data_IF_377213752192
#
_entry.id   IF_377213752192
#
_cell.length_a   1.000
_cell.length_b   1.000
_cell.length_c   1.000
_cell.angle_alpha   90.00
_cell.angle_beta   90.00
_cell.angle_gamma   90.00
#
_symmetry.space_group_name_H-M   'P 1'
#
loop_
_entity.id
_entity.type
_entity.pdbx_description
1 polymer ?
#
# COMPACT_ATOMS: atom_id res chain seq x y z
N UNK A 1 12.20 22.67 11.90
CA UNK A 1 12.74 21.03 11.50
C UNK A 1 12.33 21.09 10.54
N UNK A 2 13.29 20.45 9.32
CA UNK A 2 12.88 20.13 8.06
C UNK A 2 11.77 18.97 7.58
N UNK A 3 11.08 18.98 7.10
CA UNK A 3 9.89 18.30 7.10
C UNK A 3 10.16 17.45 5.85
N UNK A 4 11.60 17.31 5.22
CA UNK A 4 12.22 16.52 3.70
C UNK A 4 13.44 15.77 4.25
N UNK A 5 12.92 15.31 5.38
CA UNK A 5 14.39 14.35 5.52
C UNK A 5 13.48 13.32 6.27
N UNK A 6 14.36 12.04 5.98
CA UNK A 6 14.18 10.53 5.93
C UNK A 6 13.46 9.83 7.68
N UNK A 7 12.48 9.97 7.58
CA UNK A 7 11.55 9.09 8.87
C UNK A 7 11.88 7.75 9.49
N UNK A 8 11.65 7.06 10.31
CA UNK A 8 11.88 5.75 11.19
C UNK A 8 10.57 5.82 11.65
N UNK A 9 10.22 4.63 12.38
CA UNK A 9 9.87 4.60 14.02
C UNK A 9 10.40 5.13 14.87
N UNK A 10 9.83 5.65 16.22
CA UNK A 10 10.86 6.18 17.39
C UNK A 10 10.42 4.28 18.07
N UNK A 11 9.69 3.88 18.45
CA UNK A 11 9.75 2.72 19.34
C UNK A 11 9.31 1.26 18.78
N UNK A 12 9.44 0.34 18.66
CA UNK A 12 9.01 -1.31 18.48
C UNK A 12 7.59 -0.78 17.98
N UNK A 13 6.86 -1.74 17.22
CA UNK A 13 5.70 -1.88 16.79
C UNK A 13 5.37 -3.19 16.44
N UNK A 14 4.20 -4.17 17.10
CA UNK A 14 4.14 -5.03 17.15
C UNK A 14 2.39 -5.54 16.98
N UNK A 15 2.19 -6.51 15.74
CA UNK A 15 1.04 -6.69 15.78
C UNK A 15 0.68 -8.12 15.54
N UNK A 16 -0.17 -8.61 15.82
CA UNK A 16 -0.61 -10.19 16.07
C UNK A 16 -1.90 -10.59 14.63
N UNK A 17 -2.17 -11.21 14.31
CA UNK A 17 -3.30 -12.00 13.91
C UNK A 17 -3.23 -12.43 13.29
N UNK A 18 -4.69 -13.14 12.18
CA UNK A 18 -4.72 -14.13 11.16
C UNK A 18 -4.35 -13.50 9.73
N UNK A 19 -3.68 -14.14 8.84
CA UNK A 19 -3.40 -13.77 7.85
C UNK A 19 -4.54 -14.15 6.92
N UNK A 20 -4.75 -13.16 5.56
CA UNK A 20 -6.02 -13.37 4.97
C UNK A 20 -6.06 -14.52 4.34
N UNK A 21 -5.08 -15.44 3.81
CA UNK A 21 -4.97 -16.26 2.67
C UNK A 21 -4.88 -17.50 2.79
N UNK A 22 -3.56 -17.19 3.78
CA UNK A 22 -2.67 -18.67 4.44
C UNK A 22 -3.68 -18.95 5.88
N UNK A 23 -5.04 -18.20 6.31
CA UNK A 23 -5.19 -18.42 7.32
C UNK A 23 -4.38 -19.11 8.88
N UNK A 24 -3.42 -18.30 8.84
CA UNK A 24 -2.21 -18.99 10.07
C UNK A 24 -2.17 -17.50 10.46
N UNK A 25 -1.92 -17.82 11.71
CA UNK A 25 -1.61 -16.61 12.61
C UNK A 25 -0.20 -16.37 12.58
N UNK A 26 -0.02 -15.14 12.13
CA UNK A 26 1.52 -14.59 12.18
C UNK A 26 1.42 -13.19 13.14
N UNK A 27 2.53 -12.93 13.52
CA UNK A 27 3.21 -11.82 14.49
C UNK A 27 4.22 -11.24 13.33
N UNK A 28 4.22 -9.66 13.07
CA UNK A 28 5.10 -8.94 12.81
C UNK A 28 5.52 -7.98 13.80
N UNK A 29 6.79 -7.71 13.82
CA UNK A 29 7.49 -6.49 14.49
C UNK A 29 8.16 -5.28 13.84
N UNK A 30 7.55 -4.43 13.80
CA UNK A 30 7.95 -3.43 13.45
C UNK A 30 9.00 -2.74 13.96
N UNK A 31 10.76 -2.46 13.56
CA UNK A 31 11.57 -1.57 14.35
C UNK A 31 12.14 -0.54 12.93
N UNK A 32 12.42 0.23 14.12
CA UNK A 32 13.54 1.61 13.72
C UNK A 32 14.72 1.07 12.85
N UNK A 33 14.47 1.96 11.86
CA UNK A 33 16.13 1.59 10.64
C UNK A 33 16.64 2.76 10.44
N UNK A 34 18.04 2.74 9.92
CA UNK A 34 18.95 4.12 10.03
C UNK A 34 18.28 4.64 8.68
N UNK A 35 18.81 5.98 8.48
CA UNK A 35 18.91 6.50 7.09
C UNK A 35 19.23 5.70 6.11
N UNK A 36 18.75 5.67 5.00
CA UNK A 36 19.00 4.93 3.88
C UNK A 36 18.41 3.46 3.85
N UNK A 37 18.49 3.25 4.81
CA UNK A 37 17.81 1.51 5.25
C UNK A 37 16.48 1.19 4.21
N UNK A 38 15.64 2.03 3.71
CA UNK A 38 14.52 1.23 3.28
C UNK A 38 13.84 0.64 3.99
N UNK A 39 12.35 -0.01 3.48
CA UNK A 39 11.86 -0.80 4.59
C UNK A 39 12.10 -2.28 3.42
N UNK A 40 12.33 -2.73 4.98
CA UNK A 40 12.88 -4.56 4.66
C UNK A 40 11.81 -5.40 5.18
N UNK A 41 11.98 -6.51 4.71
CA UNK A 41 11.03 -7.32 5.43
C UNK A 41 12.07 -8.51 6.15
N UNK A 42 11.73 -8.92 7.45
CA UNK A 42 12.62 -10.29 7.79
C UNK A 42 11.86 -11.59 8.08
N UNK A 43 12.02 -12.12 7.55
CA UNK A 43 11.79 -13.45 8.05
C UNK A 43 12.50 -14.39 9.13
N UNK A 44 11.75 -14.33 10.62
CA UNK A 44 12.25 -14.92 11.28
C UNK A 44 12.12 -15.85 11.87
N UNK A 45 11.47 -16.61 11.03
CA UNK A 45 11.32 -18.30 10.55
C UNK A 45 12.52 -18.97 9.80
N UNK A 46 13.08 -17.78 9.32
CA UNK A 46 14.47 -18.81 8.35
C UNK A 46 15.48 -17.79 9.43
N UNK A 47 16.87 -18.58 9.33
CA UNK A 47 18.04 -18.44 10.07
C UNK A 47 18.85 -17.95 9.30
N UNK A 48 18.93 -18.00 7.53
CA UNK A 48 19.91 -16.98 6.59
C UNK A 48 19.24 -16.80 5.53
N UNK A 49 19.46 -15.84 5.01
CA UNK A 49 18.90 -15.30 3.44
C UNK A 49 17.33 -15.10 3.66
N UNK A 50 16.81 -14.47 4.63
CA UNK A 50 15.96 -14.40 5.05
C UNK A 50 15.54 -13.00 5.20
N UNK A 51 15.86 -12.16 4.77
CA UNK A 51 15.86 -10.43 4.25
C UNK A 51 14.80 -10.99 2.89
N UNK A 52 13.79 -10.00 2.67
CA UNK A 52 12.73 -9.90 1.90
C UNK A 52 12.51 -8.22 1.14
N UNK A 53 13.22 -7.62 -0.13
CA UNK A 53 12.99 -6.61 -0.16
C UNK A 53 11.78 -5.84 -1.07
N UNK A 54 10.81 -4.89 -0.36
CA UNK A 54 9.84 -4.61 -1.11
C UNK A 54 9.69 -4.09 -2.79
N UNK A 55 10.32 -4.36 -3.55
CA UNK A 55 10.82 -4.00 -4.50
C UNK A 55 9.71 -4.60 -5.67
N UNK A 56 9.40 -3.33 -6.72
CA UNK A 56 8.69 -4.24 -7.81
C UNK A 56 8.63 -4.81 -8.71
N UNK A 57 10.20 -4.90 -9.23
CA UNK A 57 11.45 -6.33 -9.48
C UNK A 57 10.74 -7.68 -8.98
N UNK A 58 10.79 -7.68 -7.30
CA UNK A 58 10.51 -8.98 -6.23
C UNK A 58 9.24 -9.47 -6.48
N UNK A 59 8.19 -8.91 -6.70
CA UNK A 59 6.78 -9.22 -6.77
C UNK A 59 7.05 -10.02 -7.90
N UNK A 60 6.21 -11.07 -7.21
CA UNK A 60 6.20 -12.86 -8.07
C UNK A 60 4.91 -13.28 -8.27
N UNK A 61 3.87 -12.84 -6.88
CA UNK A 61 2.09 -12.67 -7.28
C UNK A 61 1.66 -11.61 -7.12
N UNK A 62 0.06 -11.38 -7.95
CA UNK A 62 -0.46 -10.20 -8.02
C UNK A 62 -1.65 -11.01 -8.04
N UNK A 63 -2.29 -11.84 -8.02
CA UNK A 63 -3.57 -12.84 -7.39
C UNK A 63 -4.14 -12.13 -6.10
N UNK A 64 -5.14 -11.33 -5.93
CA UNK A 64 -5.80 -10.72 -4.65
C UNK A 64 -4.66 -10.34 -3.64
N UNK A 65 -3.30 -10.15 -3.90
CA UNK A 65 -2.67 -9.62 -3.32
C UNK A 65 -1.31 -9.35 -3.85
N UNK A 66 -0.30 -8.38 -3.13
CA UNK A 66 0.94 -8.15 -3.74
C UNK A 66 2.22 -8.92 -2.63
N UNK A 67 2.80 -10.08 -3.41
CA UNK A 67 3.77 -10.79 -2.96
C UNK A 67 4.89 -10.66 -3.26
N UNK A 68 6.07 -10.56 -2.59
CA UNK A 68 7.13 -10.40 -2.60
C UNK A 68 7.72 -11.50 -2.49
N UNK A 69 9.31 -11.80 -3.35
CA UNK A 69 9.91 -13.12 -3.28
C UNK A 69 11.58 -12.64 -3.35
N UNK A 70 12.37 -13.02 -2.63
CA UNK A 70 13.80 -13.04 -2.95
C UNK A 70 14.60 -14.15 -3.72
N UNK A 71 16.03 -14.06 -3.67
CA UNK A 71 16.14 -14.99 -4.63
C UNK A 71 16.33 -16.43 -4.51
N UNK A 72 16.26 -16.67 -2.85
CA UNK A 72 15.89 -18.17 -2.26
C UNK A 72 14.56 -18.45 -2.05
N UNK A 73 13.72 -17.80 -2.96
CA UNK A 73 12.27 -18.48 -2.73
C UNK A 73 11.41 -18.08 -1.60
N UNK A 74 12.61 -17.13 -0.74
CA UNK A 74 11.23 -16.59 0.94
C UNK A 74 10.64 -15.69 0.28
N UNK A 75 9.46 -15.86 0.76
CA UNK A 75 8.32 -14.96 0.06
C UNK A 75 7.98 -14.42 1.68
N UNK A 76 7.27 -12.79 1.23
CA UNK A 76 6.15 -12.19 2.02
C UNK A 76 5.03 -11.78 0.86
N UNK A 77 3.77 -12.07 1.49
CA UNK A 77 2.65 -11.52 1.18
C UNK A 77 1.79 -10.46 1.57
N UNK A 78 0.99 -10.21 0.75
CA UNK A 78 -0.48 -9.18 1.57
C UNK A 78 0.33 -7.62 2.39
N UNK A 79 1.88 -7.32 1.50
CA UNK A 79 2.02 -6.17 1.99
C UNK A 79 1.65 -5.02 1.50
N UNK A 80 0.47 -4.18 0.72
CA UNK A 80 0.31 -3.37 -0.28
C UNK A 80 -0.63 -2.72 0.79
N UNK A 81 -1.37 -3.16 2.30
CA UNK A 81 -2.27 -2.12 3.30
C UNK A 81 -0.74 -2.05 4.03
N UNK A 82 -0.35 -2.38 5.01
CA UNK A 82 0.98 -2.17 5.08
C UNK A 82 1.63 -0.93 4.60
N UNK A 83 2.25 -1.12 2.97
CA UNK A 83 3.32 -0.68 2.59
C UNK A 83 2.21 0.94 2.25
N UNK A 84 1.30 0.44 2.49
CA UNK A 84 0.08 2.24 2.45
C UNK A 84 0.21 2.54 3.32
N UNK A 85 -0.19 2.06 4.97
CA UNK A 85 0.22 2.87 5.61
C UNK A 85 1.61 3.65 6.15
N UNK A 86 2.59 2.57 5.58
CA UNK A 86 4.51 2.99 5.81
C UNK A 86 4.03 4.66 4.95
N UNK A 87 3.57 4.62 3.97
CA UNK A 87 3.80 5.45 2.96
C UNK A 87 3.20 6.93 3.61
N UNK A 88 1.67 6.33 3.92
CA UNK A 88 0.96 7.68 4.29
C UNK A 88 1.20 8.23 5.41
N UNK A 89 2.42 7.79 6.38
CA UNK A 89 2.81 7.76 7.54
C UNK A 89 4.14 9.00 7.12
N UNK A 90 4.64 8.50 5.68
CA UNK A 90 5.89 9.17 5.18
C UNK A 90 6.93 8.28 6.08
N UNK A 91 7.38 7.01 6.56
CA UNK A 91 8.15 6.28 7.24
C UNK A 91 8.71 5.71 5.84
N UNK A 92 10.41 6.21 5.99
CA UNK A 92 11.37 5.81 4.96
C UNK A 92 12.21 4.51 5.18
N UNK A 93 11.88 4.33 6.19
CA UNK A 93 12.84 3.40 7.17
C UNK A 93 12.66 2.58 7.78
N UNK A 94 13.04 1.23 7.78
CA UNK A 94 11.94 0.18 8.70
C UNK A 94 12.23 -0.93 8.26
N UNK A 95 12.84 -1.79 9.60
CA UNK A 95 13.18 -3.23 9.72
C UNK A 95 11.58 -4.03 9.83
N UNK A 96 11.08 -4.98 9.43
CA UNK A 96 9.88 -5.69 9.87
C UNK A 96 10.33 -7.24 9.83
N UNK A 97 10.20 -6.89 11.08
CA UNK A 97 10.36 -8.61 11.42
C UNK A 97 9.04 -9.68 11.27
N UNK A 98 9.05 -11.32 10.29
CA UNK A 98 7.53 -11.50 10.51
C UNK A 98 8.23 -13.00 10.52
N UNK A 99 6.79 -13.32 11.44
CA UNK A 99 7.31 -15.20 11.62
C UNK A 99 7.09 -16.32 10.86
N UNK A 100 5.98 -15.84 9.38
CA UNK A 100 5.23 -16.62 8.60
C UNK A 100 5.26 -15.25 7.43
N UNK A 101 4.44 -16.53 6.31
CA UNK A 101 5.09 -15.62 5.07
C UNK A 101 4.26 -14.75 4.92
N UNK A 102 2.91 -14.15 5.32
CA UNK A 102 1.90 -13.16 4.82
C UNK A 102 1.68 -12.36 6.33
N UNK A 103 1.74 -11.00 5.80
CA UNK A 103 1.01 -9.55 6.62
C UNK A 103 -0.33 -9.94 7.20
N UNK A 104 -0.32 -9.86 8.56
CA UNK A 104 -1.57 -10.04 9.33
C UNK A 104 -2.88 -8.96 8.74
N UNK A 105 -3.86 -9.61 8.02
CA UNK A 105 -4.84 -8.54 7.81
C UNK A 105 -5.28 -7.57 8.83
N UNK A 106 -5.75 -7.92 9.67
CA UNK A 106 -6.12 -6.98 11.03
C UNK A 106 -7.45 -6.61 10.55
N UNK A 107 -8.14 -5.44 10.95
CA UNK A 107 -9.48 -5.14 10.18
C UNK A 107 -9.82 -5.16 8.84
N UNK A 108 -8.71 -5.60 7.90
CA UNK A 108 -8.80 -5.41 6.81
C UNK A 108 -8.39 -4.34 5.79
N UNK A 109 -8.12 -3.52 6.68
CA UNK A 109 -7.74 -1.40 6.25
C UNK A 109 -6.06 -1.93 6.88
N UNK A 110 -6.08 -0.49 6.27
CA UNK A 110 -4.72 0.25 6.90
C UNK A 110 -4.57 0.65 8.42
N UNK A 111 -5.93 0.99 9.07
CA UNK A 111 -6.21 1.78 10.23
C UNK A 111 -5.29 1.26 11.44
N UNK A 112 -5.37 0.47 11.59
CA UNK A 112 -4.64 -0.15 12.61
C UNK A 112 -2.88 0.27 12.72
N UNK A 113 -2.54 -0.50 11.70
CA UNK A 113 -1.33 -0.29 11.18
C UNK A 113 -1.00 1.24 11.62
N UNK A 114 -1.63 2.21 10.83
CA UNK A 114 -1.18 3.45 11.49
C UNK A 114 -1.60 3.76 12.87
N UNK A 115 -2.70 3.63 13.19
CA UNK A 115 -2.97 4.24 14.56
C UNK A 115 -1.60 3.45 15.89
N UNK A 116 -1.26 2.13 15.48
CA UNK A 116 0.05 1.85 16.11
C UNK A 116 1.42 2.47 15.67
N UNK A 117 1.13 2.76 14.98
CA UNK A 117 2.82 3.63 14.47
C UNK A 117 2.46 4.64 15.23
N UNK A 118 1.43 5.37 15.05
CA UNK A 118 1.70 7.08 15.16
C UNK A 118 1.84 6.77 16.83
N UNK A 119 1.43 5.96 17.55
CA UNK A 119 1.53 5.71 19.01
C UNK A 119 2.57 5.49 19.72
N UNK A 120 3.62 4.67 18.62
CA UNK A 120 4.74 4.64 18.70
C UNK A 120 6.20 5.80 18.53
N UNK A 121 5.44 6.90 18.21
CA UNK A 121 6.18 7.94 17.64
C UNK A 121 6.85 7.73 16.29
N UNK A 122 7.57 8.66 15.81
CA UNK A 122 8.61 8.82 14.92
C UNK A 122 9.43 9.52 15.22
N UNK A 123 10.71 9.20 14.18
CA UNK A 123 11.93 9.52 14.64
C UNK A 123 11.45 10.07 12.99
N UNK A 124 13.06 11.89 12.89
CA UNK A 124 13.24 12.37 11.80
C UNK A 124 14.74 12.64 11.69
N UNK A 125 15.24 11.80 10.67
CA UNK A 125 16.90 12.14 10.52
C UNK A 125 16.92 13.29 9.62
N UNK A 126 18.30 13.34 9.76
CA UNK A 126 19.39 14.65 8.76
C UNK A 126 19.34 14.17 7.19
N UNK A 127 18.90 12.72 6.63
CA UNK A 127 19.00 12.29 5.85
C UNK A 127 18.10 13.08 4.50
N UNK A 128 18.04 13.63 3.48
CA UNK A 128 17.33 13.99 2.68
C UNK A 128 16.27 12.85 2.12
N UNK A 129 14.98 13.09 1.85
CA UNK A 129 14.02 12.22 1.44
C UNK A 129 14.84 12.38 -0.71
N UNK A 130 14.70 10.97 -0.52
CA UNK A 130 14.75 10.87 -2.32
C UNK A 130 12.90 10.73 -3.26
N UNK A 131 12.74 11.23 -4.19
CA UNK A 131 11.45 10.95 -4.62
C UNK A 131 12.07 10.94 -6.36
N UNK A 132 10.77 10.27 -6.94
CA UNK A 132 11.18 10.04 -8.10
C UNK A 132 9.97 10.87 -8.71
N UNK A 133 10.44 11.89 -9.66
CA UNK A 133 9.88 12.43 -10.65
C UNK A 133 9.44 11.91 -11.88
N UNK A 134 8.08 11.67 -12.48
CA UNK A 134 7.87 11.42 -13.69
C UNK A 134 8.32 12.30 -14.89
N UNK A 135 8.96 12.15 -16.26
CA UNK A 135 9.04 12.94 -16.91
C UNK A 135 8.62 12.80 -18.26
N UNK A 136 7.63 11.61 -18.66
CA UNK A 136 6.66 11.68 -19.35
C UNK A 136 5.23 10.45 -19.28
N UNK A 137 4.71 10.30 -19.44
CA UNK A 137 3.43 10.05 -19.90
C UNK A 137 3.65 8.45 -19.90
N UNK A 138 3.64 7.50 -19.54
CA UNK A 138 3.66 5.84 -19.50
C UNK A 138 2.09 5.18 -18.98
N UNK A 139 1.98 4.11 -20.26
CA UNK A 139 0.16 3.39 -20.04
C UNK A 139 0.49 2.14 -19.77
N UNK A 140 0.11 1.23 -19.04
CA UNK A 140 -0.17 -0.25 -19.26
C UNK A 140 -1.84 -0.61 -19.36
N UNK A 141 -1.89 -0.96 -20.77
CA UNK A 141 -3.19 -1.58 -20.70
C UNK A 141 -3.37 -3.41 -20.77
N UNK A 142 -4.70 -3.49 -19.74
CA UNK A 142 -4.58 -5.04 -19.96
C UNK A 142 -6.41 -5.02 -20.58
N UNK A 143 -6.47 -5.23 -21.72
CA UNK A 143 -8.16 -5.91 -22.12
C UNK A 143 -8.83 -4.32 -22.38
N UNK A 144 -10.00 -3.77 -21.38
CA UNK A 144 -10.59 -2.67 -20.75
C UNK A 144 -9.70 -1.58 -19.91
N UNK A 145 -8.91 -2.88 -19.05
CA UNK A 145 -8.39 -2.01 -17.87
C UNK A 145 -6.60 -1.27 -17.91
N UNK A 146 -6.81 -0.49 -17.13
CA UNK A 146 -5.18 0.48 -17.68
C UNK A 146 -5.13 1.58 -16.48
N UNK A 147 -3.90 1.34 -16.63
CA UNK A 147 -2.95 2.16 -15.63
C UNK A 147 -2.39 3.24 -16.23
N UNK A 148 -2.12 4.52 -15.95
CA UNK A 148 -0.95 5.42 -16.22
C UNK A 148 -0.58 6.25 -15.48
N UNK A 149 0.62 6.42 -15.62
CA UNK A 149 1.37 7.55 -14.71
C UNK A 149 2.05 8.61 -15.71
N UNK A 150 1.65 10.26 -15.44
CA UNK A 150 1.63 11.22 -16.35
C UNK A 150 2.78 12.19 -15.06
N UNK A 151 3.66 13.00 -15.64
CA UNK A 151 4.06 13.91 -14.96
C UNK A 151 3.09 14.90 -14.30
N UNK A 152 3.65 15.12 -13.04
CA UNK A 152 3.05 16.26 -11.99
C UNK A 152 4.29 16.89 -11.26
N UNK A 153 3.57 18.16 -11.05
CA UNK A 153 4.65 19.29 -10.14
C UNK A 153 5.21 19.03 -8.97
N UNK A 154 3.71 18.70 -8.26
CA UNK A 154 4.52 18.47 -6.75
C UNK A 154 3.75 17.60 -5.64
N UNK A 155 2.69 16.58 -6.66
CA UNK A 155 1.62 15.99 -6.25
C UNK A 155 2.05 14.68 -6.26
N UNK A 156 1.44 13.12 -5.72
CA UNK A 156 0.54 12.48 -6.24
C UNK A 156 -1.00 12.73 -6.50
N UNK A 157 -0.95 12.68 -7.35
CA UNK A 157 -2.74 12.60 -7.79
C UNK A 157 -2.94 10.98 -8.24
N UNK A 158 -4.16 10.57 -7.85
CA UNK A 158 -4.58 9.38 -8.32
C UNK A 158 -6.15 9.60 -7.89
N UNK A 159 -6.36 9.31 -9.64
CA UNK A 159 -8.13 9.09 -10.13
C UNK A 159 -7.97 7.69 -10.22
N UNK A 160 -8.94 7.17 -9.70
CA UNK A 160 -9.36 5.69 -9.71
C UNK A 160 -10.85 5.46 -9.94
N UNK A 161 -11.00 4.38 -11.22
CA UNK A 161 -12.39 4.02 -11.29
C UNK A 161 -12.49 2.73 -11.38
N UNK A 162 -13.57 2.47 -10.59
CA UNK A 162 -13.80 0.66 -10.36
C UNK A 162 -15.60 0.84 -10.93
N UNK A 163 -15.03 -0.36 -11.26
CA UNK A 163 -17.01 -0.67 -12.60
C UNK A 163 -16.96 -2.52 -11.93
N UNK A 164 -17.88 -2.45 -11.35
CA UNK A 164 -18.53 -3.98 -11.03
C UNK A 164 -19.87 -3.74 -11.42
N UNK A 165 -20.44 -5.19 -12.18
CA UNK A 165 -21.50 -5.69 -12.33
C UNK A 165 -22.48 -5.80 -10.93
N UNK A 166 -22.19 -6.43 -9.92
CA UNK A 166 -22.58 -6.08 -8.65
C UNK A 166 -23.23 -4.87 -8.34
N UNK A 167 -24.32 -4.36 -8.18
CA UNK A 167 -24.78 -2.78 -7.72
C UNK A 167 -25.16 -2.46 -6.71
N UNK A 168 -24.38 -2.97 -5.42
CA UNK A 168 -23.92 -2.26 -4.53
C UNK A 168 -22.29 -1.63 -4.62
N UNK A 169 -21.35 -2.27 -5.37
CA UNK A 169 -20.29 -2.18 -5.49
C UNK A 169 -20.42 -0.75 -6.63
N UNK A 170 -21.13 -1.68 -7.87
CA UNK A 170 -21.39 -0.64 -9.27
C UNK A 170 -20.12 -0.02 -9.59
N UNK A 171 -20.57 1.22 -10.00
CA UNK A 171 -19.49 2.03 -10.78
C UNK A 171 -19.30 3.66 -9.72
N UNK A 172 -18.02 3.12 -9.11
CA UNK A 172 -17.42 3.88 -8.51
C UNK A 172 -16.28 4.92 -8.74
N UNK A 173 -15.88 6.28 -8.44
CA UNK A 173 -14.53 6.82 -8.76
C UNK A 173 -14.41 8.02 -7.89
N UNK A 174 -13.13 7.70 -7.30
CA UNK A 174 -12.40 8.66 -6.50
C UNK A 174 -11.30 9.26 -6.92
N UNK A 175 -11.02 11.06 -6.55
CA UNK A 175 -9.73 11.85 -6.84
C UNK A 175 -8.94 12.18 -5.96
N UNK A 176 -8.09 12.01 -5.40
CA UNK A 176 -7.44 12.60 -4.33
C UNK A 176 -5.64 12.75 -4.87
N UNK A 177 -5.55 13.81 -3.81
CA UNK A 177 -4.00 14.21 -3.88
C UNK A 177 -3.46 14.12 -2.49
N UNK A 178 -2.58 13.00 -2.76
CA UNK A 178 -2.15 11.99 -1.33
C UNK A 178 -1.30 12.74 -0.62
N UNK A 179 -0.44 13.97 -0.89
CA UNK A 179 0.34 14.85 -0.31
C UNK A 179 -0.58 15.86 0.45
N UNK A 180 -2.01 16.51 -0.04
CA UNK A 180 -2.68 17.25 0.42
C UNK A 180 -4.14 17.18 1.38
N UNK A 181 -4.66 16.13 0.39
CA UNK A 181 -6.10 15.79 1.25
C UNK A 181 -5.84 14.95 2.44
N UNK A 182 -6.67 14.99 3.29
CA UNK A 182 -7.83 14.25 3.72
C UNK A 182 -7.32 12.92 3.71
N UNK A 183 -6.51 11.82 3.89
CA UNK A 183 -6.69 10.36 3.25
C UNK A 183 -7.36 9.16 4.46
N UNK A 184 -7.94 10.05 5.34
CA UNK A 184 -8.95 8.96 6.50
C UNK A 184 -9.73 7.81 6.00
N UNK A 185 -10.48 8.64 5.14
CA UNK A 185 -10.90 7.59 4.30
C UNK A 185 -10.88 6.57 3.54
N UNK A 186 -9.45 7.11 3.25
CA UNK A 186 -8.79 5.35 2.40
C UNK A 186 -8.02 4.77 3.05
N UNK A 187 -7.65 5.30 4.10
CA UNK A 187 -6.82 4.16 5.23
C UNK A 187 -7.61 3.35 5.64
N UNK A 188 -8.98 3.82 6.22
CA UNK A 188 -10.22 3.07 6.69
C UNK A 188 -10.86 2.26 6.04
N UNK A 189 -10.70 2.30 4.30
CA UNK A 189 -11.68 1.07 3.67
C UNK A 189 -10.87 -0.18 3.64
N UNK A 190 -12.05 -1.02 4.00
CA UNK A 190 -11.30 -2.61 4.14
C UNK A 190 -11.35 -3.20 2.55
N UNK A 191 -10.33 -4.33 2.51
CA UNK A 191 -10.87 -5.10 1.72
C UNK A 191 -11.96 -5.60 1.43
N UNK A 192 -12.69 -6.32 0.01
CA UNK A 192 -13.32 -6.81 -0.19
C UNK A 192 -13.85 -7.76 -1.38
N UNK A 193 -14.93 -8.58 -1.38
CA UNK A 193 -14.79 -9.63 -2.09
C UNK A 193 -16.60 -9.74 -2.30
N UNK A 194 -16.96 -10.17 -3.41
CA UNK A 194 -18.28 -10.92 -3.89
C UNK A 194 -18.31 -12.55 -3.19
N UNK A 195 -19.64 -12.75 -2.83
CA UNK A 195 -20.03 -13.78 -1.89
C UNK A 195 -19.82 -14.91 -2.69
N UNK A 196 -20.14 -15.30 -4.18
CA UNK A 196 -20.52 -15.94 -5.13
C UNK A 196 -18.95 -15.64 -5.83
N UNK A 197 -17.77 -15.53 -5.45
CA UNK A 197 -15.98 -15.68 -5.39
C UNK A 197 -15.86 -16.47 -4.75
N UNK A 198 -16.57 -16.24 -3.31
CA UNK A 198 -15.62 -16.94 -2.34
C UNK A 198 -15.33 -18.60 -2.64
N UNK A 199 -16.20 -19.57 -2.76
CA UNK A 199 -15.84 -20.97 -3.21
C UNK A 199 -14.58 -21.03 -3.76
N UNK A 200 -15.26 -20.33 -5.07
CA UNK A 200 -13.41 -20.32 -6.10
C UNK A 200 -12.23 -19.98 -5.48
N UNK A 201 -12.50 -18.65 -4.62
CA UNK A 201 -11.19 -18.26 -3.57
C UNK A 201 -10.42 -19.46 -3.25
N UNK A 202 -11.55 -20.09 -2.02
CA UNK A 202 -10.66 -20.85 -1.06
C UNK A 202 -10.58 -21.97 -1.86
N UNK A 203 -10.68 -22.57 -3.30
CA UNK A 203 -11.00 -23.99 -4.16
C UNK A 203 -8.99 -23.51 -4.60
N UNK A 204 -8.66 -22.30 -4.76
CA UNK A 204 -7.39 -22.12 -4.93
C UNK A 204 -6.91 -21.48 -4.02
N UNK A 205 -6.92 -22.33 -3.02
CA UNK A 205 -6.32 -22.15 -1.24
C UNK A 205 -6.18 -20.86 -0.58
N UNK A 206 -7.01 -19.91 -1.40
CA UNK A 206 -6.99 -18.16 -0.86
C UNK A 206 -7.97 -17.94 0.44
N UNK A 207 -8.15 -17.10 1.17
CA UNK A 207 -8.56 -16.58 1.55
C UNK A 207 -9.42 -16.81 2.89
N UNK A 208 -8.58 -18.13 3.34
CA UNK A 208 -8.81 -19.12 4.31
C UNK A 208 -8.77 -18.64 6.05
N UNK A 209 -8.20 -17.69 6.16
CA UNK A 209 -8.48 -16.40 7.06
C UNK A 209 -9.75 -15.42 7.05
N UNK A 210 -10.62 -15.17 5.60
CA UNK A 210 -11.30 -14.17 4.97
C UNK A 210 -12.55 -14.49 6.19
N UNK A 211 -12.92 -13.44 7.09
CA UNK A 211 -14.24 -13.76 7.79
C UNK A 211 -15.22 -12.12 7.39
N UNK A 212 -15.80 -11.71 8.11
CA UNK A 212 -16.88 -10.41 7.78
C UNK A 212 -16.02 -9.34 8.98
N UNK A 213 -15.51 -10.00 10.29
CA UNK A 213 -14.37 -8.59 10.34
C UNK A 213 -13.12 -8.31 9.81
N UNK A 214 -13.14 -8.74 8.63
CA UNK A 214 -11.73 -8.53 7.95
C UNK A 214 -11.96 -8.20 6.93
N UNK A 215 -13.24 -8.60 5.94
CA UNK A 215 -13.45 -8.14 4.96
C UNK A 215 -14.94 -7.80 4.80
N UNK A 216 -15.22 -7.19 3.83
CA UNK A 216 -16.56 -6.29 3.03
C UNK A 216 -17.54 -8.02 2.36
N UNK A 217 -17.80 -8.23 2.35
CA UNK A 217 -18.74 -9.73 1.80
C UNK A 217 -20.04 -8.79 1.35
N UNK A 218 -19.81 -8.79 -0.35
CA UNK A 218 -21.02 -8.36 -0.76
C UNK A 218 -21.62 -9.17 -1.56
N UNK A 219 -23.31 -9.74 -1.22
CA UNK A 219 -24.28 -10.98 -1.41
C UNK A 219 -25.05 -9.98 -2.28
N UNK A 220 -25.49 -10.25 -3.98
CA UNK A 220 -26.55 -9.74 -4.42
C UNK A 220 -26.70 -8.35 -4.44
N UNK A 221 -27.57 -8.26 -3.16
CA UNK A 221 -28.00 -6.53 -3.56
C UNK A 221 -27.62 -6.11 -1.82
N UNK A 222 -26.95 -6.89 -0.84
CA UNK A 222 -26.79 -6.50 0.03
C UNK A 222 -25.23 -6.87 0.54
N UNK A 223 -25.16 -5.90 1.57
CA UNK A 223 -23.76 -6.42 2.37
C UNK A 223 -23.56 -7.22 3.98
N UNK A 224 -23.32 -8.38 3.48
CA UNK A 224 -23.33 -9.15 5.06
C UNK A 224 -22.75 -8.80 6.47
N UNK A 225 -21.87 -7.62 6.31
CA UNK A 225 -21.03 -7.24 7.18
C UNK A 225 -22.77 -6.43 8.54
N UNK A 226 -22.22 -6.60 9.28
CA UNK A 226 -23.94 -5.71 10.11
C UNK A 226 -23.58 -4.40 10.44
N UNK A 227 -22.25 -3.78 10.47
CA UNK A 227 -21.99 -2.73 10.28
C UNK A 227 -22.13 -1.63 9.02
N UNK A 228 -22.03 -2.13 8.40
CA UNK A 228 -22.19 -1.62 6.79
C UNK A 228 -20.83 -1.10 6.53
N UNK A 229 -20.94 0.20 5.45
CA UNK A 229 -19.86 0.27 5.04
C UNK A 229 -19.39 1.41 5.67
N UNK A 230 -18.11 1.64 5.91
CA UNK A 230 -17.35 2.83 6.65
C UNK A 230 -17.65 4.14 5.79
N UNK A 231 -17.09 4.14 4.74
CA UNK A 231 -18.01 5.15 4.10
C UNK A 231 -18.44 4.85 2.86
N UNK A 232 -19.14 6.08 1.74
CA UNK A 232 -19.74 5.92 0.58
C UNK A 232 -18.92 5.45 -0.48
N UNK A 233 -17.96 5.50 -0.26
CA UNK A 233 -16.27 5.38 -1.38
C UNK A 233 -16.18 3.93 -0.95
N UNK A 234 -16.31 3.15 0.07
CA UNK A 234 -15.03 1.93 0.63
C UNK A 234 -14.50 1.64 -0.11
N UNK A 235 -15.29 0.66 -1.37
CA UNK A 235 -14.60 -0.18 -2.24
C UNK A 235 -13.61 0.78 -3.13
N UNK A 236 -13.66 1.79 -3.78
CA UNK A 236 -12.73 2.48 -4.29
C UNK A 236 -11.36 3.38 -3.88
N UNK A 237 -12.27 3.71 -2.38
CA UNK A 237 -10.85 3.82 -2.09
C UNK A 237 -9.87 2.90 -1.22
N UNK A 238 -10.69 1.62 -0.61
CA UNK A 238 -9.97 0.60 -0.96
C UNK A 238 -8.72 0.15 -1.78
N UNK A 239 -9.43 0.37 -3.41
CA UNK A 239 -8.04 0.29 -4.03
C UNK A 239 -7.48 1.26 -4.74
N UNK A 240 -7.03 2.23 -3.96
CA UNK A 240 -6.85 3.81 -3.56
C UNK A 240 -5.70 3.04 -2.74
N UNK A 241 -6.38 2.77 -1.51
CA UNK A 241 -5.01 2.44 -0.66
C UNK A 241 -3.58 1.46 -0.95
N UNK A 242 -4.59 0.07 -1.73
CA UNK A 242 -3.28 -0.56 -2.36
C UNK A 242 -2.38 -0.25 -3.73
N UNK A 243 -3.12 0.83 -4.33
CA UNK A 243 -2.23 1.13 -5.40
C UNK A 243 -1.52 2.21 -4.49
N UNK A 244 -1.40 3.26 -3.64
CA UNK A 244 -0.44 3.46 -2.45
C UNK A 244 0.44 2.76 -2.43
N UNK A 245 0.18 1.85 -1.69
CA UNK A 245 1.35 0.59 -0.98
C UNK A 245 1.95 -0.02 -2.37
N UNK A 246 1.33 -0.70 -3.78
CA UNK A 246 2.28 -1.27 -4.22
C UNK A 246 2.63 -0.35 -5.22
N UNK A 247 2.68 1.15 -5.48
CA UNK A 247 3.25 1.94 -5.92
C UNK A 247 4.83 2.57 -4.74
N UNK A 248 4.84 1.94 -3.79
CA UNK A 248 5.76 2.11 -2.75
C UNK A 248 6.61 1.23 -2.67
N UNK A 249 6.49 0.17 -3.38
CA UNK A 249 7.15 -0.98 -3.96
C UNK A 249 8.32 -0.61 -4.94
N UNK A 250 8.11 0.63 -5.36
CA UNK A 250 9.34 1.67 -6.17
C UNK A 250 10.41 1.66 -5.05
N UNK A 251 10.23 1.98 -3.95
CA UNK A 251 11.12 2.40 -2.82
C UNK A 251 11.14 3.72 -2.64
N UNK A 252 10.50 4.48 -3.19
CA UNK A 252 10.45 6.19 -3.65
C UNK A 252 9.03 6.81 -3.13
N UNK A 253 8.99 7.74 -2.42
CA UNK A 253 7.92 8.56 -2.94
C UNK A 253 7.67 9.25 -4.65
N UNK A 254 6.46 8.81 -4.93
CA UNK A 254 6.66 9.36 -6.26
C UNK A 254 5.47 10.85 -6.53
N UNK A 255 6.17 11.42 -7.07
CA UNK A 255 5.66 12.89 -8.13
C UNK A 255 4.80 12.35 -9.24
N UNK A 256 3.99 12.51 -9.72
CA UNK A 256 3.33 12.09 -10.67
C UNK A 256 1.32 12.25 -10.57
N UNK A 257 0.50 11.98 -11.41
CA UNK A 257 -0.71 11.46 -12.01
C UNK A 257 -0.61 10.48 -12.35
N UNK A 258 -2.14 9.66 -11.22
CA UNK A 258 -2.20 8.24 -11.99
C UNK A 258 -3.38 8.31 -12.28
N UNK A 259 -3.67 8.00 -13.18
CA UNK A 259 -5.18 7.74 -13.60
C UNK A 259 -5.72 5.93 -13.62
N UNK A 260 -5.86 5.46 -13.69
CA UNK A 260 -6.54 3.94 -13.24
C UNK A 260 -7.89 3.73 -13.29
N UNK A 261 -7.91 2.72 -14.19
CA UNK A 261 -9.84 2.17 -14.50
C UNK A 261 -9.77 1.11 -14.52
N UNK A 262 -10.15 -0.12 -13.67
CA UNK A 262 -10.54 -1.32 -12.82
C UNK A 262 -8.61 -2.16 -12.79
N UNK A 263 -8.35 -1.23 -12.10
CA UNK A 263 -6.99 -1.24 -11.87
C UNK A 263 -6.45 -2.98 -10.98
N UNK A 264 -5.50 -2.53 -10.54
CA UNK A 264 -5.08 -3.48 -9.42
C UNK A 264 -3.64 -4.35 -9.13
N UNK A 265 -3.46 -5.21 -8.11
CA UNK A 265 -1.36 -5.31 -8.26
C UNK A 265 -0.59 -5.63 -9.28
N UNK A 266 -1.58 -5.90 -10.19
CA UNK A 266 -0.87 -6.19 -11.39
C UNK A 266 -0.64 -5.29 -12.31
N UNK A 267 -1.60 -4.45 -12.67
CA UNK A 267 -1.75 -3.21 -13.52
C UNK A 267 -0.48 -2.61 -12.68
N UNK A 268 -0.08 -2.49 -11.60
CA UNK A 268 0.56 -1.24 -10.67
C UNK A 268 1.99 -1.70 -10.73
N UNK A 269 1.87 -3.34 -10.50
CA UNK A 269 3.28 -3.67 -10.81
C UNK A 269 4.00 -3.47 -12.49
N UNK A 270 3.06 -3.73 -13.56
CA UNK A 270 3.37 -3.68 -14.61
C UNK A 270 3.55 -2.32 -14.98
N UNK A 271 3.06 -1.41 -14.49
CA UNK A 271 3.27 0.25 -14.65
C UNK A 271 4.54 0.41 -13.87
N UNK A 272 5.09 0.30 -13.08
CA UNK A 272 6.09 0.32 -12.14
C UNK A 272 7.37 -0.17 -13.10
N UNK A 273 7.24 -1.71 -13.41
CA UNK A 273 8.42 -2.23 -14.80
C UNK A 273 8.36 -1.21 -15.72
N UNK A 274 7.19 -0.61 -16.53
CA UNK A 274 7.27 -0.38 -17.42
C UNK A 274 8.50 1.29 -17.10
N UNK A 275 8.19 2.31 -16.25
CA UNK A 275 8.60 3.13 -15.62
C UNK A 275 10.05 3.04 -15.61
N UNK A 276 10.12 2.06 -15.01
CA UNK A 276 12.04 1.66 -14.60
C UNK A 276 12.77 0.93 -15.85
N UNK A 277 12.06 0.36 -16.99
CA UNK A 277 12.36 0.27 -17.80
C UNK A 277 13.45 1.13 -18.88
N UNK A 278 12.99 2.33 -18.62
CA UNK A 278 14.23 3.28 -19.18
C UNK A 278 14.43 4.61 -18.22
N UNK A 279 15.80 5.07 -18.07
CA UNK A 279 15.78 5.85 -17.47
C UNK A 279 15.48 7.24 -17.86
N UNK A 280 14.91 7.48 -19.41
CA UNK A 280 14.38 8.61 -19.52
C UNK A 280 13.17 9.12 -19.08
N UNK A 281 12.46 7.58 -18.40
CA UNK A 281 10.75 8.33 -17.94
C UNK A 281 10.75 8.79 -16.84
N UNK A 282 12.30 8.20 -15.75
CA UNK A 282 11.86 9.44 -14.67
C UNK A 282 13.45 10.07 -14.08
N UNK A 283 13.20 10.91 -13.49
CA UNK A 283 14.28 11.11 -12.56
C UNK A 283 14.12 11.23 -10.92
N UNK A 284 15.37 10.46 -10.45
CA UNK A 284 15.72 10.42 -8.91
C UNK A 284 15.98 11.92 -8.24
N UNK A 285 15.31 12.87 -7.50
CA UNK A 285 15.57 13.96 -6.69
C UNK A 285 15.63 13.82 -5.64
N UNK A 286 16.76 14.53 -5.10
CA UNK A 286 17.03 14.58 -3.93
C UNK A 286 16.91 16.10 -3.44
N UNK A 287 15.30 15.90 -2.11
CA UNK A 287 14.88 16.98 -1.91
C UNK A 287 15.37 17.72 -0.89
N UNK A 288 15.81 19.26 -1.17
CA UNK A 288 16.61 20.23 -0.79
C UNK A 288 15.89 21.18 -0.17
N UNK A 289 16.13 21.88 1.02
CA UNK A 289 14.98 23.03 2.04
C UNK A 289 14.76 23.78 0.89
N UNK A 290 15.44 24.25 0.04
CA UNK A 290 15.10 25.74 -0.87
C UNK A 290 13.97 25.35 -1.97
N UNK A 291 13.58 24.06 -2.26
CA UNK A 291 12.42 23.64 -3.43
C UNK A 291 11.22 23.68 -3.57
N UNK A 292 11.09 23.56 -2.64
CA UNK A 292 9.46 22.44 -2.03
C UNK A 292 8.76 23.63 -1.57
N UNK A 293 7.46 23.42 -2.04
CA UNK A 293 5.98 23.58 -1.58
C UNK A 293 5.67 23.50 -0.04
N UNK A 294 5.02 23.98 0.45
CA UNK A 294 4.39 23.64 2.39
C UNK A 294 3.58 21.82 1.78
N UNK A 295 2.89 21.90 0.74
CA UNK A 295 1.98 20.84 0.05
C UNK A 295 2.30 19.45 0.28
N UNK A 296 3.97 19.06 0.35
CA UNK A 296 4.44 17.58 0.75
C UNK A 296 4.49 17.14 1.94
N UNK A 297 3.55 17.81 2.58
CA UNK A 297 3.60 17.50 4.02
C UNK A 297 2.06 17.30 4.54
N UNK A 298 1.55 16.14 4.36
CA UNK A 298 0.12 15.87 4.69
C UNK A 298 -0.14 16.13 6.29
N UNK A 299 -0.46 17.53 6.74
CA UNK A 299 -0.47 17.75 8.22
C UNK A 299 -2.14 17.68 8.90
N UNK A 300 -2.16 17.19 7.83
CA UNK A 300 -4.37 16.73 8.33
C UNK A 300 -4.28 15.24 8.88
N UNK A 301 -3.17 14.82 8.41
CA UNK A 301 -2.79 13.20 9.32
C UNK A 301 -2.39 13.38 10.55
N UNK A 302 -1.57 13.93 10.84
CA UNK A 302 -1.03 14.35 12.09
C UNK A 302 -1.77 15.34 12.86
N UNK A 303 -2.98 16.39 12.56
CA UNK A 303 -3.63 16.63 13.24
C UNK A 303 -5.08 15.73 13.85
N UNK A 304 -5.50 15.08 13.04
CA UNK A 304 -6.52 14.22 13.39
C UNK A 304 -6.98 12.89 14.20
N UNK A 305 -5.42 12.79 14.83
CA UNK A 305 -4.25 11.81 15.64
C UNK A 305 -4.17 12.49 16.81
N UNK A 306 -3.87 13.19 17.04
CA UNK A 306 -3.86 14.54 18.54
C UNK A 306 -4.82 15.06 19.04
#
# INVERSE_FOLDING_TARGET
MSYLTQKTIKNNVSFSGVALHSGLNVNICIKPAEPNHGIVFKRVDFKVNNLVYPNFMNVTNTSLNTTIENEFGIKVSTIEHLMGALFGLGIDNALIEIDNEEVPILDGSAKEFIEKIISSGLLISEAPIKIIKINKEIKFTDGERYISIEPSTLSLDIDFKLKYKNSIIGNQSNKVKVFEDDLTDIYNSRTFCLFEDIEMIKKNGLAKGGSLNNAIVVKDKDILNSEGLRNDKEFVNHKILDCIGDLYTSGYRIVAKINCSQGGHYLTNQLLRKVFENKDNFSIVEIKEKNLPHAMINRSLLKSIA
#
